data_IF_031111768727
#
_entry.id   IF_031111768727
#
_cell.length_a   1.000
_cell.length_b   1.000
_cell.length_c   1.000
_cell.angle_alpha   90.00
_cell.angle_beta   90.00
_cell.angle_gamma   90.00
#
_symmetry.space_group_name_H-M   'P 1'
#
loop_
_entity.id
_entity.type
_entity.pdbx_description
1 polymer ?
#
# COMPACT_ATOMS: atom_id res chain seq x y z
N UNK A 1 -24.17 -69.28 -40.12
CA UNK A 1 -23.46 -68.00 -39.22
C UNK A 1 -24.88 -66.91 -39.09
N UNK A 2 -25.69 -67.18 -38.13
CA UNK A 2 -26.94 -66.02 -38.15
C UNK A 2 -27.44 -66.42 -36.56
N UNK A 3 -26.15 -66.59 -35.65
CA UNK A 3 -27.34 -66.47 -34.23
C UNK A 3 -26.11 -66.28 -33.44
N UNK A 4 -25.16 -66.07 -33.40
CA UNK A 4 -23.72 -64.98 -32.99
C UNK A 4 -24.57 -63.25 -32.85
N UNK A 5 -25.03 -62.98 -33.51
CA UNK A 5 -25.06 -61.37 -34.02
C UNK A 5 -26.70 -61.20 -32.99
N UNK A 6 -26.85 -62.14 -32.39
CA UNK A 6 -28.52 -61.68 -31.64
C UNK A 6 -28.15 -62.18 -30.00
N UNK A 7 -26.60 -62.26 -29.67
CA UNK A 7 -26.48 -62.38 -28.47
C UNK A 7 -25.63 -61.03 -27.92
N UNK A 8 -25.05 -60.37 -29.07
CA UNK A 8 -24.43 -59.41 -28.66
C UNK A 8 -24.55 -58.15 -29.19
N UNK A 9 -25.91 -57.52 -29.57
CA UNK A 9 -26.64 -56.58 -29.68
C UNK A 9 -25.91 -55.50 -28.46
N UNK A 10 -24.61 -55.07 -28.19
CA UNK A 10 -23.95 -53.95 -28.10
C UNK A 10 -24.79 -52.65 -29.15
N UNK A 11 -26.15 -52.07 -28.42
CA UNK A 11 -25.90 -50.73 -28.57
C UNK A 11 -25.08 -50.48 -27.95
N UNK A 12 -24.29 -50.13 -28.70
CA UNK A 12 -23.27 -48.37 -28.58
C UNK A 12 -24.54 -47.61 -28.33
N UNK A 13 -24.51 -46.78 -27.10
CA UNK A 13 -25.17 -46.02 -27.27
C UNK A 13 -24.48 -44.95 -28.06
N UNK A 14 -24.95 -44.60 -29.04
CA UNK A 14 -24.05 -43.15 -30.07
C UNK A 14 -23.97 -42.30 -28.38
N UNK A 15 -22.79 -41.85 -27.76
CA UNK A 15 -22.63 -40.78 -26.91
C UNK A 15 -22.68 -39.82 -28.37
N UNK A 16 -23.71 -38.74 -28.18
CA UNK A 16 -23.99 -37.93 -29.33
C UNK A 16 -23.20 -37.12 -28.81
N UNK A 17 -21.59 -36.83 -29.17
CA UNK A 17 -21.09 -35.60 -29.09
C UNK A 17 -21.99 -34.53 -29.86
N UNK A 18 -22.77 -33.83 -28.86
CA UNK A 18 -23.06 -32.52 -29.21
C UNK A 18 -21.48 -31.39 -28.24
N UNK A 19 -20.89 -31.10 -29.04
CA UNK A 19 -19.65 -29.90 -28.53
C UNK A 19 -20.67 -28.65 -27.60
N UNK A 20 -20.58 -29.05 -26.17
CA UNK A 20 -21.79 -27.98 -25.63
C UNK A 20 -21.37 -26.86 -25.57
N UNK A 21 -21.09 -26.13 -25.82
CA UNK A 21 -21.28 -24.47 -26.05
C UNK A 21 -22.21 -23.86 -25.02
N UNK A 22 -21.79 -23.11 -24.00
CA UNK A 22 -21.94 -22.55 -22.76
C UNK A 22 -21.85 -21.28 -23.15
N UNK A 23 -22.80 -20.46 -22.50
CA UNK A 23 -22.75 -19.12 -22.56
C UNK A 23 -22.16 -18.77 -21.00
N UNK A 24 -21.39 -18.01 -21.02
CA UNK A 24 -20.52 -17.64 -19.23
C UNK A 24 -21.98 -17.39 -19.01
N UNK A 25 -22.30 -16.44 -18.80
CA UNK A 25 -23.56 -15.58 -18.39
C UNK A 25 -24.84 -16.45 -17.99
N UNK A 26 -24.69 -17.91 -18.39
CA UNK A 26 -25.99 -18.40 -18.41
C UNK A 26 -25.15 -20.28 -17.38
N UNK A 27 -24.05 -20.26 -17.43
CA UNK A 27 -23.09 -21.24 -17.06
C UNK A 27 -23.70 -21.57 -15.17
N UNK A 28 -23.80 -20.42 -14.54
CA UNK A 28 -23.76 -20.28 -13.62
C UNK A 28 -25.44 -21.02 -13.14
N UNK A 29 -26.32 -20.80 -13.79
CA UNK A 29 -27.60 -21.42 -13.87
C UNK A 29 -27.70 -22.48 -14.26
N UNK A 30 -27.41 -23.10 -15.20
CA UNK A 30 -26.98 -24.56 -15.73
C UNK A 30 -25.98 -25.81 -14.96
N UNK A 31 -24.80 -24.85 -14.22
CA UNK A 31 -24.63 -25.91 -13.11
C UNK A 31 -25.29 -26.12 -11.93
N UNK A 32 -26.04 -24.60 -11.10
CA UNK A 32 -27.09 -25.13 -10.26
C UNK A 32 -28.04 -25.95 -10.85
N UNK A 33 -29.16 -25.95 -11.77
CA UNK A 33 -29.82 -26.71 -12.13
C UNK A 33 -29.81 -28.34 -12.64
N UNK A 34 -28.37 -28.51 -12.64
CA UNK A 34 -27.57 -29.95 -12.67
C UNK A 34 -27.37 -30.58 -11.96
N UNK A 35 -26.95 -29.52 -10.30
CA UNK A 35 -26.64 -30.18 -9.22
C UNK A 35 -27.60 -30.48 -8.44
N UNK A 36 -28.20 -29.83 -8.60
CA UNK A 36 -29.99 -29.91 -8.11
C UNK A 36 -30.95 -30.96 -8.90
N UNK A 37 -30.53 -30.96 -10.38
CA UNK A 37 -31.17 -32.49 -10.63
C UNK A 37 -30.30 -33.69 -10.10
N UNK A 38 -29.14 -34.13 -9.77
CA UNK A 38 -28.10 -35.00 -9.58
C UNK A 38 -28.30 -35.01 -8.00
N UNK A 39 -28.70 -33.89 -7.03
CA UNK A 39 -29.43 -34.07 -5.41
C UNK A 39 -30.79 -34.83 -5.98
N UNK A 40 -31.38 -34.12 -6.50
CA UNK A 40 -33.22 -34.97 -6.45
C UNK A 40 -33.14 -36.79 -6.97
N UNK A 41 -31.80 -36.60 -7.83
CA UNK A 41 -31.55 -38.61 -8.79
C UNK A 41 -30.96 -39.10 -7.15
N UNK A 42 -30.54 -38.47 -6.42
CA UNK A 42 -29.99 -39.57 -5.23
C UNK A 42 -30.93 -39.65 -4.21
N UNK A 43 -31.42 -38.76 -3.96
CA UNK A 43 -32.55 -38.76 -2.65
C UNK A 43 -33.31 -40.48 -2.60
N UNK A 44 -33.73 -40.91 -3.64
CA UNK A 44 -34.26 -41.92 -3.41
C UNK A 44 -33.20 -43.45 -2.93
N UNK A 45 -32.40 -43.41 -3.25
CA UNK A 45 -31.06 -43.98 -3.02
C UNK A 45 -30.62 -44.02 -1.43
N UNK A 46 -30.42 -42.68 -1.30
CA UNK A 46 -30.39 -42.06 0.54
C UNK A 46 -31.45 -42.83 1.43
N UNK A 47 -33.01 -42.36 0.99
CA UNK A 47 -34.01 -42.72 1.40
C UNK A 47 -33.91 -44.28 1.74
N UNK A 48 -33.86 -44.92 0.56
CA UNK A 48 -33.91 -46.70 0.87
C UNK A 48 -33.02 -47.31 1.45
N UNK A 49 -31.65 -46.60 1.45
CA UNK A 49 -30.70 -47.34 2.15
C UNK A 49 -31.06 -47.12 3.63
N UNK A 50 -31.53 -45.92 4.21
CA UNK A 50 -31.76 -45.54 5.45
C UNK A 50 -32.63 -46.08 6.10
N UNK A 51 -33.58 -46.98 5.39
CA UNK A 51 -34.69 -47.71 5.55
C UNK A 51 -33.79 -49.10 6.12
N UNK A 52 -33.20 -49.67 5.21
CA UNK A 52 -32.57 -50.51 5.53
C UNK A 52 -31.53 -50.63 6.70
N UNK A 53 -30.74 -49.51 7.21
CA UNK A 53 -29.81 -49.62 7.77
C UNK A 53 -30.39 -49.30 9.49
N UNK A 54 -31.96 -48.62 9.40
CA UNK A 54 -32.73 -48.55 10.43
C UNK A 54 -33.06 -50.19 10.78
N UNK A 55 -33.65 -51.13 10.07
CA UNK A 55 -34.09 -52.45 9.87
C UNK A 55 -32.94 -53.08 10.76
N UNK A 56 -31.79 -52.79 10.24
CA UNK A 56 -30.48 -53.52 10.48
C UNK A 56 -30.04 -53.37 12.27
N UNK A 57 -30.32 -51.76 12.44
CA UNK A 57 -30.05 -51.36 13.81
C UNK A 57 -31.49 -51.88 14.43
N UNK A 58 -32.43 -51.88 14.18
CA UNK A 58 -33.40 -52.79 14.92
C UNK A 58 -33.21 -53.87 15.62
N UNK A 59 -33.09 -54.81 14.77
CA UNK A 59 -32.66 -56.17 14.37
C UNK A 59 -31.27 -56.31 15.66
N UNK A 60 -30.04 -55.47 15.52
CA UNK A 60 -29.46 -55.92 16.56
C UNK A 60 -29.87 -55.24 17.84
N UNK A 61 -30.92 -55.13 17.85
CA UNK A 61 -31.58 -54.74 19.22
C UNK A 61 -32.26 -55.80 19.60
N UNK A 62 -32.85 -56.34 18.64
CA UNK A 62 -33.76 -57.29 19.04
C UNK A 62 -32.26 -58.43 19.84
N UNK A 63 -31.44 -58.69 18.60
CA UNK A 63 -30.56 -59.94 19.03
C UNK A 63 -29.68 -59.53 20.36
N UNK A 64 -29.69 -58.70 20.41
CA UNK A 64 -29.15 -58.03 21.62
C UNK A 64 -29.90 -58.35 23.12
N UNK A 65 -31.22 -58.19 22.97
CA UNK A 65 -32.04 -58.75 24.07
C UNK A 65 -32.11 -60.20 24.08
N UNK A 66 -32.50 -61.37 22.67
CA UNK A 66 -32.01 -62.30 22.95
C UNK A 66 -30.72 -62.91 23.62
N UNK A 67 -29.70 -62.42 23.57
CA UNK A 67 -28.21 -62.72 23.70
C UNK A 67 -28.58 -62.78 25.62
N UNK A 68 -28.58 -61.20 26.29
CA UNK A 68 -29.16 -61.08 27.12
C UNK A 68 -30.34 -62.19 28.20
N UNK A 69 -31.03 -62.80 27.63
CA UNK A 69 -32.21 -63.85 28.14
C UNK A 69 -31.64 -65.30 27.74
N UNK A 70 -30.74 -65.49 26.78
CA UNK A 70 -30.08 -67.02 26.50
C UNK A 70 -29.26 -67.56 27.64
N UNK A 71 -29.60 -69.04 27.68
CA UNK A 71 -28.64 -70.07 29.04
C UNK A 71 -27.81 -70.56 27.94
N UNK A 72 -26.51 -70.49 28.58
CA UNK A 72 -25.71 -71.42 28.13
C UNK A 72 -25.48 -72.61 28.14
N UNK A 73 -24.57 -73.27 27.10
CA UNK A 73 -24.62 -74.97 26.94
C UNK A 73 -24.42 -75.91 28.18
N UNK A 74 -25.01 -76.87 28.08
CA UNK A 74 -25.26 -77.48 29.01
C UNK A 74 -23.60 -77.80 29.53
N UNK A 75 -23.76 -78.40 30.87
CA UNK A 75 -22.38 -78.38 31.87
C UNK A 75 -21.17 -77.67 31.58
N UNK A 76 -21.62 -76.37 31.61
CA UNK A 76 -20.57 -75.52 32.06
C UNK A 76 -20.08 -75.61 33.12
N UNK A 77 -18.64 -74.97 33.55
CA UNK A 77 -18.72 -74.99 35.45
C UNK A 77 -19.42 -73.34 35.68
N UNK A 78 -18.77 -73.64 36.91
CA UNK A 78 -19.89 -72.46 37.79
C UNK A 78 -18.56 -71.10 37.44
N UNK A 79 -17.18 -71.39 36.89
CA UNK A 79 -16.26 -70.56 36.87
C UNK A 79 -16.73 -70.04 35.19
N UNK A 80 -16.82 -70.72 34.31
CA UNK A 80 -17.47 -70.66 32.91
C UNK A 80 -18.73 -69.87 32.89
N UNK A 81 -19.62 -70.40 33.56
CA UNK A 81 -21.03 -69.42 33.56
C UNK A 81 -20.26 -67.22 34.24
N UNK A 82 -19.95 -67.88 35.16
CA UNK A 82 -19.28 -66.19 35.50
C UNK A 82 -18.40 -65.34 34.28
N UNK A 83 -17.79 -66.14 33.43
CA UNK A 83 -17.00 -65.70 32.44
C UNK A 83 -17.76 -65.30 31.33
N UNK A 84 -18.71 -66.08 31.27
CA UNK A 84 -19.56 -65.97 30.29
C UNK A 84 -20.71 -64.86 30.58
N UNK A 85 -21.15 -64.52 31.18
CA UNK A 85 -22.00 -63.84 31.86
C UNK A 85 -21.37 -62.42 31.84
N UNK A 86 -20.19 -62.13 32.47
CA UNK A 86 -19.54 -61.22 32.01
C UNK A 86 -19.27 -60.38 30.93
N UNK A 87 -18.93 -61.35 29.67
CA UNK A 87 -18.82 -61.29 28.40
C UNK A 87 -20.12 -61.17 27.60
N UNK A 88 -21.24 -61.39 27.87
CA UNK A 88 -22.37 -61.54 27.37
C UNK A 88 -22.83 -60.03 27.72
N UNK A 89 -22.43 -59.17 28.73
CA UNK A 89 -23.14 -58.08 29.14
C UNK A 89 -22.11 -56.87 28.66
N UNK A 90 -21.00 -57.19 28.52
CA UNK A 90 -19.87 -56.25 27.32
C UNK A 90 -20.34 -56.67 26.32
N UNK A 91 -20.61 -57.82 25.47
CA UNK A 91 -21.56 -57.73 23.76
C UNK A 91 -22.48 -56.74 24.03
N UNK A 92 -23.15 -57.32 24.73
CA UNK A 92 -24.54 -56.17 24.89
C UNK A 92 -24.49 -54.98 25.22
N UNK A 93 -23.63 -54.50 25.91
CA UNK A 93 -23.34 -52.82 25.90
C UNK A 93 -22.69 -52.49 25.06
N UNK A 94 -22.02 -52.84 24.39
CA UNK A 94 -21.71 -52.64 23.25
C UNK A 94 -22.55 -52.60 22.04
N UNK A 95 -23.27 -53.39 21.74
CA UNK A 95 -24.66 -53.33 20.51
C UNK A 95 -25.51 -52.51 20.86
N UNK A 96 -25.89 -52.09 22.22
CA UNK A 96 -26.15 -50.74 23.06
C UNK A 96 -25.95 -49.36 22.39
N UNK A 97 -24.61 -49.34 22.72
CA UNK A 97 -23.20 -47.90 21.80
C UNK A 97 -23.67 -47.89 20.25
N UNK A 98 -23.75 -48.84 19.54
CA UNK A 98 -24.51 -48.77 18.15
C UNK A 98 -25.75 -48.07 17.98
N UNK A 99 -26.56 -48.85 18.52
CA UNK A 99 -28.20 -47.92 18.70
C UNK A 99 -27.92 -46.72 19.14
N UNK A 100 -27.50 -46.38 20.15
CA UNK A 100 -27.28 -44.97 20.71
C UNK A 100 -26.48 -44.21 19.98
N UNK A 101 -25.74 -44.20 19.19
CA UNK A 101 -24.59 -43.58 18.27
C UNK A 101 -25.40 -43.11 16.99
N UNK A 102 -25.70 -44.43 16.66
CA UNK A 102 -25.96 -44.61 14.90
C UNK A 102 -27.49 -44.08 14.56
N UNK A 103 -28.05 -42.51 15.13
CA UNK A 103 -28.83 -42.02 14.55
C UNK A 103 -29.44 -42.14 13.50
N UNK A 104 -29.94 -42.85 12.28
CA UNK A 104 -30.06 -42.44 11.08
C UNK A 104 -30.91 -41.01 11.18
N UNK A 105 -30.28 -39.80 9.98
CA UNK A 105 -30.62 -38.60 9.85
C UNK A 105 -32.09 -38.32 8.98
N UNK A 106 -33.12 -37.30 9.38
CA UNK A 106 -34.48 -37.24 8.78
C UNK A 106 -33.98 -37.03 7.09
N UNK A 107 -32.92 -36.15 7.23
CA UNK A 107 -32.64 -35.23 5.87
C UNK A 107 -31.52 -36.48 4.58
N UNK A 108 -31.93 -36.65 3.79
CA UNK A 108 -31.60 -37.32 2.47
C UNK A 108 -30.93 -36.52 1.92
N UNK A 109 -30.49 -35.69 2.16
CA UNK A 109 -29.58 -34.94 1.27
C UNK A 109 -28.32 -35.63 1.31
N UNK A 110 -27.67 -36.07 -0.15
CA UNK A 110 -26.56 -36.96 -0.33
C UNK A 110 -25.17 -36.49 0.64
N UNK A 111 -25.29 -35.19 0.64
CA UNK A 111 -24.02 -34.54 1.32
C UNK A 111 -23.94 -34.95 2.88
N UNK A 112 -25.15 -34.67 3.43
CA UNK A 112 -25.43 -35.19 4.59
C UNK A 112 -25.00 -37.36 5.02
N UNK A 113 -26.20 -37.67 3.89
CA UNK A 113 -25.76 -38.72 4.13
C UNK A 113 -24.47 -39.58 3.85
N UNK A 114 -23.56 -38.97 3.26
CA UNK A 114 -21.84 -39.29 3.13
C UNK A 114 -21.68 -38.92 4.91
N UNK A 115 -21.58 -37.96 5.29
CA UNK A 115 -21.50 -37.51 6.63
C UNK A 115 -21.54 -38.64 7.22
N UNK A 116 -22.96 -38.91 7.62
CA UNK A 116 -23.36 -40.05 8.63
C UNK A 116 -22.51 -41.03 8.23
N UNK A 117 -22.73 -41.69 6.74
CA UNK A 117 -21.85 -42.73 6.79
C UNK A 117 -20.28 -42.76 7.35
N UNK A 118 -19.67 -42.03 7.30
CA UNK A 118 -18.29 -42.26 7.40
C UNK A 118 -18.40 -42.13 9.19
N UNK A 119 -19.37 -41.62 9.92
CA UNK A 119 -19.32 -41.39 11.55
C UNK A 119 -19.68 -42.86 11.31
N UNK A 120 -20.60 -43.18 11.14
CA UNK A 120 -21.26 -44.65 11.23
C UNK A 120 -19.94 -45.60 11.16
N UNK A 121 -19.57 -45.98 9.86
CA UNK A 121 -18.18 -46.88 9.97
C UNK A 121 -17.65 -46.68 11.37
N UNK A 122 -17.59 -45.42 11.73
CA UNK A 122 -16.09 -45.35 12.53
C UNK A 122 -16.62 -45.58 14.15
N UNK A 123 -18.24 -45.46 13.93
CA UNK A 123 -18.48 -45.90 15.42
C UNK A 123 -18.75 -47.63 15.47
N UNK A 124 -19.03 -47.83 13.82
CA UNK A 124 -19.14 -49.60 13.90
C UNK A 124 -17.74 -50.05 14.06
N UNK A 125 -16.38 -50.05 13.64
CA UNK A 125 -15.66 -50.28 13.66
C UNK A 125 -14.47 -50.31 15.18
N UNK A 126 -15.08 -48.94 15.94
CA UNK A 126 -14.75 -49.05 17.41
C UNK A 126 -15.63 -49.90 18.19
N UNK A 127 -16.86 -50.26 17.68
CA UNK A 127 -17.53 -50.98 18.70
C UNK A 127 -16.85 -52.73 18.46
N UNK A 128 -16.70 -53.03 16.92
CA UNK A 128 -16.02 -54.20 16.64
C UNK A 128 -14.51 -54.86 17.57
N UNK A 129 -13.81 -53.57 17.23
CA UNK A 129 -12.57 -53.66 18.29
C UNK A 129 -12.63 -54.12 19.68
N UNK A 130 -14.02 -53.10 20.27
CA UNK A 130 -13.86 -53.34 21.59
C UNK A 130 -14.61 -54.93 22.33
N UNK A 131 -15.41 -55.16 21.12
CA UNK A 131 -16.52 -56.42 21.74
C UNK A 131 -15.59 -57.69 20.69
N UNK A 132 -15.36 -57.73 19.80
CA UNK A 132 -14.05 -58.54 19.51
C UNK A 132 -13.65 -59.67 20.50
N UNK A 133 -13.13 -59.58 21.67
CA UNK A 133 -12.87 -60.30 22.90
C UNK A 133 -13.86 -61.05 23.53
N UNK A 134 -15.10 -60.38 23.25
CA UNK A 134 -16.01 -60.56 24.35
C UNK A 134 -17.18 -61.96 23.33
N UNK A 135 -16.70 -61.53 22.35
CA UNK A 135 -17.42 -62.28 21.09
C UNK A 135 -16.96 -64.11 21.13
N UNK A 136 -15.55 -64.21 21.28
CA UNK A 136 -14.35 -64.95 21.24
C UNK A 136 -15.32 -65.98 22.54
N UNK A 137 -15.62 -65.60 23.97
CA UNK A 137 -16.04 -65.69 24.80
C UNK A 137 -17.62 -66.47 24.66
N UNK A 138 -18.57 -65.47 23.97
CA UNK A 138 -19.71 -65.74 23.76
C UNK A 138 -20.00 -66.89 22.44
N UNK A 139 -19.07 -67.06 21.65
CA UNK A 139 -18.88 -68.21 20.73
C UNK A 139 -19.21 -69.46 21.24
N UNK A 140 -18.16 -69.90 22.60
CA UNK A 140 -18.20 -70.85 23.30
C UNK A 140 -19.27 -71.31 23.91
N UNK A 141 -20.13 -70.24 24.59
CA UNK A 141 -21.07 -70.58 25.28
C UNK A 141 -22.51 -70.24 24.93
N UNK A 142 -22.85 -69.45 24.42
CA UNK A 142 -23.79 -69.20 23.21
C UNK A 142 -23.65 -69.10 21.66
N UNK A 143 -23.25 -70.19 21.20
CA UNK A 143 -23.05 -69.98 19.92
C UNK A 143 -23.59 -69.48 18.77
N UNK A 144 -24.94 -69.83 18.88
CA UNK A 144 -26.36 -69.64 18.34
C UNK A 144 -25.97 -68.32 18.17
N UNK A 145 -26.45 -67.36 19.50
CA UNK A 145 -26.42 -65.95 19.66
C UNK A 145 -25.29 -65.36 19.06
N UNK A 146 -24.36 -66.00 19.17
CA UNK A 146 -23.08 -65.05 18.39
C UNK A 146 -23.18 -65.30 17.19
N UNK A 147 -23.66 -66.25 16.48
CA UNK A 147 -23.48 -65.97 14.94
C UNK A 147 -24.71 -65.81 14.50
N UNK A 148 -26.08 -65.47 15.18
CA UNK A 148 -26.74 -64.28 14.78
C UNK A 148 -26.52 -63.16 14.76
N UNK A 149 -25.67 -62.46 15.73
CA UNK A 149 -24.84 -61.14 16.00
C UNK A 149 -23.98 -60.78 14.73
N UNK A 150 -22.99 -61.78 14.97
CA UNK A 150 -22.17 -61.46 13.64
C UNK A 150 -22.55 -61.49 12.41
N UNK A 151 -23.71 -62.05 11.94
CA UNK A 151 -24.79 -62.12 10.93
C UNK A 151 -24.83 -60.21 10.64
N UNK A 152 -26.00 -59.83 12.02
CA UNK A 152 -26.67 -58.77 12.20
C UNK A 152 -25.46 -57.65 12.11
N UNK A 153 -24.62 -57.85 12.61
CA UNK A 153 -23.09 -57.10 12.19
C UNK A 153 -22.76 -56.60 11.36
N UNK A 154 -22.79 -58.06 10.33
CA UNK A 154 -22.20 -57.68 8.82
C UNK A 154 -23.38 -57.32 8.20
N UNK A 155 -24.59 -57.74 8.01
CA UNK A 155 -25.56 -56.94 7.55
C UNK A 155 -26.02 -55.42 7.47
N UNK A 156 -25.55 -54.67 8.82
CA UNK A 156 -25.22 -53.70 8.83
C UNK A 156 -24.36 -53.03 8.16
N UNK A 157 -23.07 -53.72 8.32
CA UNK A 157 -21.85 -53.36 7.54
C UNK A 157 -22.23 -52.95 6.06
N UNK A 158 -23.28 -54.20 5.61
CA UNK A 158 -23.20 -53.94 3.92
C UNK A 158 -24.42 -52.98 3.71
N UNK A 159 -25.58 -52.55 5.24
CA UNK A 159 -26.28 -51.63 4.49
C UNK A 159 -25.70 -50.37 4.19
N UNK A 160 -24.43 -50.09 5.11
CA UNK A 160 -24.00 -48.91 5.27
C UNK A 160 -22.62 -48.53 3.84
N UNK A 161 -22.51 -49.66 3.55
CA UNK A 161 -21.60 -50.11 2.31
C UNK A 161 -21.94 -49.82 1.25
N UNK A 162 -23.67 -49.94 1.30
CA UNK A 162 -24.31 -49.54 -0.10
C UNK A 162 -24.92 -48.59 -0.03
N UNK A 163 -24.75 -47.48 0.92
CA UNK A 163 -25.10 -46.51 0.97
C UNK A 163 -24.01 -45.48 0.46
N UNK A 164 -22.73 -45.78 0.60
CA UNK A 164 -21.85 -45.46 0.27
C UNK A 164 -21.81 -45.28 -1.28
N UNK A 165 -21.53 -46.77 -1.61
CA UNK A 165 -21.62 -47.23 -3.32
C UNK A 165 -23.04 -46.34 -4.09
N UNK A 166 -23.85 -46.39 -3.31
CA UNK A 166 -25.38 -45.72 -4.21
C UNK A 166 -25.03 -44.02 -4.49
N UNK A 167 -24.07 -43.58 -3.67
CA UNK A 167 -24.08 -42.29 -3.51
C UNK A 167 -22.86 -41.53 -3.98
N UNK A 168 -21.46 -42.42 -3.81
CA UNK A 168 -20.06 -41.48 -3.83
C UNK A 168 -19.80 -40.89 -5.25
N UNK A 169 -20.56 -42.00 -6.69
CA UNK A 169 -20.25 -41.28 -7.61
C UNK A 169 -21.44 -40.12 -8.06
N UNK A 170 -22.23 -39.82 -7.52
CA UNK A 170 -23.24 -38.61 -7.79
C UNK A 170 -22.74 -37.38 -6.99
N UNK A 171 -22.03 -37.74 -5.62
CA UNK A 171 -21.85 -36.86 -4.68
C UNK A 171 -20.46 -36.66 -5.60
N UNK A 172 -19.48 -37.18 -6.15
CA UNK A 172 -18.00 -36.53 -6.90
C UNK A 172 -18.90 -35.56 -7.92
N UNK A 173 -19.68 -35.93 -8.87
CA UNK A 173 -20.26 -35.15 -9.53
C UNK A 173 -21.02 -33.73 -9.06
N UNK A 174 -21.58 -33.57 -7.70
CA UNK A 174 -22.17 -32.65 -7.50
C UNK A 174 -20.79 -31.62 -7.22
N UNK A 175 -20.10 -32.44 -6.23
CA UNK A 175 -18.48 -31.45 -5.81
C UNK A 175 -17.80 -30.87 -7.04
N UNK A 176 -17.92 -31.56 -8.10
CA UNK A 176 -17.08 -30.96 -9.22
C UNK A 176 -17.71 -29.49 -10.03
N UNK A 177 -19.48 -30.03 -9.87
CA UNK A 177 -20.20 -28.96 -10.56
C UNK A 177 -20.05 -27.82 -9.45
N UNK A 178 -19.49 -27.78 -8.22
CA UNK A 178 -19.52 -26.81 -7.17
C UNK A 178 -17.95 -25.99 -7.48
N UNK A 179 -17.22 -26.93 -7.66
CA UNK A 179 -16.11 -26.03 -8.42
C UNK A 179 -16.21 -25.35 -9.86
N UNK A 180 -16.78 -25.69 -10.44
CA UNK A 180 -17.43 -24.95 -11.47
C UNK A 180 -18.31 -23.40 -11.17
N UNK A 181 -18.91 -23.95 -10.22
CA UNK A 181 -19.11 -22.95 -9.63
C UNK A 181 -18.70 -21.60 -8.70
N UNK A 182 -17.75 -21.93 -7.82
CA UNK A 182 -16.71 -21.52 -7.38
C UNK A 182 -15.75 -20.54 -9.11
N UNK A 183 -15.48 -21.27 -9.72
CA UNK A 183 -14.63 -20.89 -10.90
C UNK A 183 -15.59 -19.53 -11.62
N UNK A 184 -16.82 -19.27 -11.23
CA UNK A 184 -17.59 -19.02 -12.55
C UNK A 184 -17.60 -17.41 -11.49
N UNK A 185 -17.58 -17.53 -10.21
CA UNK A 185 -17.75 -16.52 -8.86
C UNK A 185 -16.19 -15.97 -9.17
N UNK A 186 -14.92 -16.56 -8.98
CA UNK A 186 -13.35 -16.14 -9.55
C UNK A 186 -13.72 -15.16 -10.54
N UNK A 187 -13.84 -15.78 -12.08
CA UNK A 187 -14.01 -15.17 -13.40
C UNK A 187 -14.54 -13.49 -12.89
N UNK A 188 -15.94 -13.30 -12.50
CA UNK A 188 -16.73 -12.25 -12.23
C UNK A 188 -16.02 -11.64 -11.24
N UNK A 189 -15.29 -12.15 -10.24
CA UNK A 189 -14.62 -10.87 -9.44
C UNK A 189 -13.37 -10.42 -9.73
N UNK A 190 -12.84 -10.99 -10.83
CA UNK A 190 -11.52 -10.72 -11.62
C UNK A 190 -12.09 -9.42 -12.77
N UNK A 191 -13.51 -9.84 -13.42
CA UNK A 191 -13.82 -8.97 -14.20
C UNK A 191 -13.94 -7.74 -13.71
N UNK A 192 -14.85 -7.64 -12.42
CA UNK A 192 -15.67 -6.81 -11.66
C UNK A 192 -14.17 -5.80 -11.08
N UNK A 193 -12.82 -6.01 -10.66
CA UNK A 193 -11.67 -5.42 -10.67
C UNK A 193 -11.42 -4.87 -11.62
N UNK A 194 -10.66 -5.41 -12.58
CA UNK A 194 -10.67 -5.14 -14.09
C UNK A 194 -11.27 -3.68 -14.19
N UNK A 195 -12.97 -3.70 -14.49
CA UNK A 195 -13.65 -2.89 -14.71
C UNK A 195 -13.12 -1.31 -13.78
N UNK A 196 -13.24 -1.87 -12.33
CA UNK A 196 -12.91 -0.78 -11.47
C UNK A 196 -11.83 -0.23 -11.43
N UNK A 197 -10.57 -0.92 -12.29
CA UNK A 197 -8.91 0.12 -12.54
C UNK A 197 -8.91 0.29 -13.79
N UNK A 198 -10.01 0.09 -14.67
CA UNK A 198 -10.18 0.79 -16.25
C UNK A 198 -10.77 2.46 -15.63
N UNK A 199 -11.81 2.19 -14.69
CA UNK A 199 -12.31 3.61 -14.46
C UNK A 199 -11.51 4.28 -12.94
N UNK A 200 -10.66 3.85 -12.32
CA UNK A 200 -9.63 4.68 -12.10
C UNK A 200 -8.55 5.33 -12.63
N UNK A 201 -8.32 4.51 -13.62
CA UNK A 201 -7.16 5.38 -14.62
C UNK A 201 -7.74 6.22 -15.46
N UNK A 202 -9.08 6.05 -15.78
CA UNK A 202 -9.86 7.43 -16.81
C UNK A 202 -9.78 8.65 -15.79
N UNK A 203 -10.26 8.11 -14.51
CA UNK A 203 -10.44 9.17 -13.18
C UNK A 203 -9.16 10.12 -12.82
N UNK A 204 -7.91 9.14 -12.80
CA UNK A 204 -6.39 9.84 -13.16
C UNK A 204 -5.98 10.42 -14.15
N UNK A 205 -6.71 10.01 -15.34
CA UNK A 205 -6.06 11.15 -16.64
C UNK A 205 -6.90 12.05 -16.85
N UNK A 206 -8.05 12.33 -16.30
CA UNK A 206 -9.08 13.45 -15.81
C UNK A 206 -8.11 14.30 -15.09
N UNK A 207 -7.82 13.78 -13.58
CA UNK A 207 -6.80 14.67 -13.18
C UNK A 207 -5.30 15.38 -13.11
N UNK A 208 -4.84 14.58 -14.15
CA UNK A 208 -3.64 14.61 -14.84
C UNK A 208 -3.73 15.67 -15.84
N UNK A 209 -4.76 15.38 -16.90
CA UNK A 209 -5.44 16.83 -17.86
C UNK A 209 -5.48 17.95 -16.83
N UNK A 210 -6.65 17.78 -15.74
CA UNK A 210 -6.97 19.09 -15.11
C UNK A 210 -5.48 19.80 -14.05
N UNK A 211 -4.50 19.71 -13.92
CA UNK A 211 -3.77 19.54 -13.28
C UNK A 211 -2.22 20.44 -14.37
N UNK A 212 -2.57 19.67 -15.45
CA UNK A 212 -1.52 19.96 -17.05
C UNK A 212 -2.24 21.33 -17.30
N UNK A 213 -3.47 21.47 -17.49
CA UNK A 213 -4.01 22.64 -17.96
C UNK A 213 -3.58 24.01 -16.74
N UNK A 214 -3.84 23.60 -15.45
CA UNK A 214 -3.16 24.27 -14.63
C UNK A 214 -1.69 25.15 -14.68
N UNK A 215 -1.28 23.64 -15.00
CA UNK A 215 0.60 24.65 -14.83
C UNK A 215 0.22 25.45 -15.94
N UNK A 216 -0.26 25.29 -17.73
CA UNK A 216 -0.26 25.87 -18.41
C UNK A 216 -0.71 27.12 -17.98
N UNK A 217 -1.72 27.36 -17.29
CA UNK A 217 -2.46 28.74 -16.77
C UNK A 217 -1.34 29.89 -15.54
N UNK A 218 -0.84 28.94 -15.48
CA UNK A 218 0.52 29.61 -14.40
C UNK A 218 1.59 29.83 -15.35
N UNK A 219 1.86 28.94 -15.76
CA UNK A 219 3.34 29.22 -16.93
C UNK A 219 2.80 30.79 -17.55
N UNK A 220 1.54 30.88 -18.10
CA UNK A 220 0.75 31.92 -18.76
C UNK A 220 0.81 32.80 -18.28
N UNK A 221 0.32 33.25 -17.13
CA UNK A 221 0.54 34.01 -15.94
C UNK A 221 1.98 34.85 -15.60
N UNK A 222 2.86 33.94 -15.55
CA UNK A 222 4.14 34.11 -15.16
C UNK A 222 5.05 34.79 -16.48
N UNK A 223 4.52 34.03 -17.55
CA UNK A 223 5.06 35.16 -18.96
C UNK A 223 4.58 36.21 -18.93
N UNK A 224 2.94 36.79 -19.00
CA UNK A 224 2.09 37.94 -18.75
C UNK A 224 2.93 38.65 -17.75
N UNK A 225 3.39 38.75 -16.46
CA UNK A 225 4.00 39.30 -15.18
C UNK A 225 5.22 39.23 -15.85
N UNK A 226 5.72 38.76 -16.68
CA UNK A 226 7.52 38.93 -16.80
C UNK A 226 7.35 40.61 -17.74
N UNK A 227 6.50 40.08 -18.87
CA UNK A 227 6.62 40.90 -20.00
C UNK A 227 5.11 42.57 -19.86
N UNK A 228 5.03 42.60 -18.17
CA UNK A 228 4.03 43.86 -17.38
C UNK A 228 5.23 45.04 -16.89
N UNK A 229 4.90 46.43 -17.60
CA UNK A 229 5.12 47.41 -17.19
C UNK A 229 5.71 47.95 -15.68
N UNK A 230 4.80 46.74 -14.71
CA UNK A 230 5.78 46.79 -13.61
C UNK A 230 6.68 46.27 -13.04
N UNK A 231 6.52 45.21 -14.22
CA UNK A 231 8.11 44.18 -13.63
C UNK A 231 9.40 44.81 -14.59
N UNK A 232 9.08 45.24 -15.56
CA UNK A 232 10.47 46.23 -16.44
C UNK A 232 10.79 47.51 -15.59
N UNK A 233 9.49 47.96 -14.61
CA UNK A 233 9.97 49.02 -13.81
C UNK A 233 10.59 48.61 -12.62
N UNK A 234 10.25 47.58 -11.84
CA UNK A 234 10.94 47.10 -10.73
C UNK A 234 12.30 46.52 -11.26
N UNK A 235 12.72 45.76 -12.53
CA UNK A 235 13.82 46.19 -13.34
C UNK A 235 14.77 47.37 -13.18
N UNK A 236 14.20 48.05 -13.54
CA UNK A 236 15.10 49.64 -13.94
C UNK A 236 15.34 50.12 -12.66
N UNK A 237 14.59 49.76 -11.59
CA UNK A 237 14.65 50.61 -10.05
C UNK A 237 15.74 49.99 -9.84
N UNK A 238 16.07 48.44 -9.51
CA UNK A 238 16.86 47.87 -8.88
C UNK A 238 18.73 48.01 -9.69
N UNK A 239 18.45 48.16 -11.05
CA UNK A 239 19.68 48.74 -12.16
C UNK A 239 19.97 49.55 -11.47
N UNK A 240 18.82 50.49 -11.26
CA UNK A 240 19.43 52.38 -10.54
C UNK A 240 20.41 51.85 -9.61
N UNK A 241 18.96 51.50 -8.44
CA UNK A 241 19.79 51.19 -7.17
C UNK A 241 21.56 51.06 -7.38
N UNK A 242 21.71 49.89 -8.20
CA UNK A 242 22.50 50.01 -8.33
C UNK A 242 23.86 50.45 -9.06
N UNK A 243 23.35 51.24 -9.52
CA UNK A 243 24.05 52.41 -9.88
C UNK A 243 24.63 53.50 -9.55
N UNK A 244 23.48 53.78 -8.27
CA UNK A 244 23.50 54.46 -6.95
C UNK A 244 24.72 53.89 -5.73
N UNK A 245 24.71 52.79 -6.01
CA UNK A 245 25.80 51.72 -5.16
C UNK A 245 26.87 52.15 -5.20
N UNK A 246 27.23 52.18 -6.54
CA UNK A 246 28.64 52.35 -7.57
C UNK A 246 28.82 53.48 -7.49
N UNK A 247 28.27 54.82 -7.26
CA UNK A 247 28.72 56.15 -7.20
C UNK A 247 28.76 56.60 -5.37
N UNK A 248 28.28 56.06 -4.65
CA UNK A 248 28.49 56.06 -3.23
C UNK A 248 29.58 55.76 -2.47
N UNK A 249 30.08 53.62 -3.14
CA UNK A 249 31.55 53.43 -3.55
C UNK A 249 32.11 53.98 -3.61
N UNK A 250 32.09 54.78 -5.33
CA UNK A 250 33.39 55.58 -5.68
C UNK A 250 33.05 57.03 -4.61
N UNK A 251 32.65 57.38 -4.42
CA UNK A 251 32.95 58.78 -3.07
C UNK A 251 33.31 58.10 -2.08
N UNK A 252 32.93 57.27 -1.71
CA UNK A 252 33.93 56.44 -0.25
C UNK A 252 35.44 56.23 -0.82
N UNK A 253 35.63 55.93 -1.94
CA UNK A 253 36.75 55.52 -2.37
C UNK A 253 37.25 57.00 -2.67
N UNK A 254 37.30 57.95 -2.76
CA UNK A 254 37.71 59.68 -2.85
C UNK A 254 37.45 59.94 -1.81
N UNK A 255 36.86 59.88 -0.48
CA UNK A 255 37.46 60.03 0.84
C UNK A 255 38.37 59.32 1.38
N UNK A 256 38.60 57.79 1.25
CA UNK A 256 39.38 57.60 1.76
C UNK A 256 40.78 57.72 1.12
N UNK A 257 40.87 58.12 -0.29
CA UNK A 257 42.30 58.78 -0.87
C UNK A 257 42.76 60.30 -0.43
N UNK A 258 41.45 61.09 0.03
CA UNK A 258 42.16 62.10 0.79
C UNK A 258 43.00 61.78 2.32
N UNK A 259 42.72 61.01 2.61
CA UNK A 259 43.15 60.54 4.16
C UNK A 259 44.46 59.46 4.01
N UNK A 260 44.83 59.21 2.66
CA UNK A 260 45.58 58.17 2.37
C UNK A 260 47.12 58.80 2.63
N UNK A 261 47.31 60.08 2.40
CA UNK A 261 48.61 60.80 2.19
C UNK A 261 49.03 61.23 3.71
N UNK A 262 47.78 61.39 4.65
CA UNK A 262 47.98 61.59 6.28
C UNK A 262 48.06 60.02 7.07
N UNK A 263 47.93 58.69 6.26
CA UNK A 263 47.67 57.96 7.51
C UNK A 263 49.01 57.99 8.30
N UNK A 264 50.43 57.87 7.28
CA UNK A 264 51.47 58.05 8.37
C UNK A 264 51.51 58.95 9.70
N UNK A 265 51.18 59.86 8.99
CA UNK A 265 51.08 61.36 10.49
C UNK A 265 49.85 61.29 11.57
N UNK A 266 48.66 60.91 10.93
CA UNK A 266 47.57 59.90 11.76
C UNK A 266 47.89 59.05 12.72
N UNK A 267 48.36 58.22 12.33
CA UNK A 267 49.08 57.11 13.07
C UNK A 267 50.29 57.24 13.65
N UNK A 268 50.96 58.28 13.30
CA UNK A 268 51.87 58.79 14.43
C UNK A 268 51.29 59.60 15.82
N UNK A 269 50.23 60.53 15.49
CA UNK A 269 49.62 61.31 16.26
C UNK A 269 48.75 60.23 17.39
N UNK A 270 48.15 59.13 16.80
CA UNK A 270 47.00 58.35 17.99
C UNK A 270 48.47 57.56 18.69
N UNK A 271 49.44 56.72 18.26
CA UNK A 271 50.20 56.36 18.97
C UNK A 271 50.80 57.47 19.84
N UNK A 272 51.10 58.51 19.87
CA UNK A 272 51.50 59.86 21.00
C UNK A 272 50.76 59.70 21.61
N UNK A 273 49.37 59.65 21.46
CA UNK A 273 47.94 59.78 22.91
C UNK A 273 47.81 58.46 23.11
N UNK A 274 48.06 57.40 22.52
CA UNK A 274 48.12 56.21 23.24
C UNK A 274 49.37 56.14 24.35
N UNK A 275 50.09 56.44 24.48
CA UNK A 275 51.63 56.20 25.25
C UNK A 275 51.55 57.56 25.91
N UNK A 276 50.72 58.30 26.15
CA UNK A 276 50.32 59.45 26.73
C UNK A 276 51.88 60.67 26.70
N UNK A 277 52.45 60.23 25.72
CA UNK A 277 53.05 61.68 24.77
C UNK A 277 52.87 63.18 24.63
N UNK A 278 51.95 62.90 23.99
CA UNK A 278 50.54 63.92 23.25
C UNK A 278 49.14 63.77 23.60
N UNK A 279 48.48 63.94 24.50
CA UNK A 279 47.17 63.76 25.21
C UNK A 279 46.27 64.30 23.74
N UNK A 280 45.44 63.14 22.93
CA UNK A 280 44.39 64.47 22.59
C UNK A 280 43.37 64.66 22.90
N UNK A 281 42.50 66.08 22.79
CA UNK A 281 41.01 65.87 22.94
C UNK A 281 40.10 64.93 22.35
N UNK A 282 38.94 65.17 23.89
CA UNK A 282 37.72 63.72 22.92
C UNK A 282 37.66 64.01 21.97
N UNK A 283 37.49 65.18 21.63
CA UNK A 283 36.54 65.55 20.17
C UNK A 283 38.13 64.86 18.86
N UNK A 284 39.27 65.63 18.94
CA UNK A 284 40.31 64.90 18.45
C UNK A 284 39.97 63.47 18.42
N UNK A 285 39.91 62.81 19.07
CA UNK A 285 40.22 61.21 19.30
C UNK A 285 39.37 60.71 18.76
N UNK A 286 37.57 61.41 18.72
CA UNK A 286 36.64 60.81 17.82
C UNK A 286 37.06 61.03 16.59
N UNK A 287 37.02 62.03 16.08
CA UNK A 287 37.58 62.60 14.54
C UNK A 287 38.45 61.76 14.19
N UNK A 288 39.51 60.88 14.60
CA UNK A 288 40.60 60.62 14.27
C UNK A 288 40.19 58.89 14.19
N UNK A 289 39.01 58.48 15.00
CA UNK A 289 38.27 57.07 14.96
C UNK A 289 37.39 57.18 13.72
N UNK A 290 36.75 58.20 13.60
CA UNK A 290 35.62 58.37 11.99
C UNK A 290 36.80 58.41 11.37
N UNK A 291 37.73 58.99 11.04
CA UNK A 291 39.03 59.10 9.60
C UNK A 291 39.44 57.10 9.00
N UNK A 292 39.19 56.52 10.56
CA UNK A 292 39.96 55.34 10.60
C UNK A 292 38.80 54.70 9.86
N UNK A 293 37.71 54.30 10.45
CA UNK A 293 36.78 53.51 10.72
C UNK A 293 35.61 53.94 9.18
N UNK A 294 35.45 55.19 9.04
CA UNK A 294 34.71 55.24 8.19
C UNK A 294 35.53 56.73 7.41
N UNK A 295 36.29 57.18 6.83
CA UNK A 295 36.63 58.90 5.97
C UNK A 295 35.49 59.39 5.63
N UNK A 296 34.36 58.79 5.45
CA UNK A 296 33.61 59.64 4.68
C UNK A 296 32.61 60.21 5.54
N UNK A 297 32.15 59.93 6.45
CA UNK A 297 31.67 59.91 7.39
C UNK A 297 32.42 60.98 8.40
N UNK A 298 33.87 60.69 8.24
CA UNK A 298 34.75 61.42 8.77
C UNK A 298 34.99 63.38 8.22
N UNK A 299 34.20 63.19 7.01
CA UNK A 299 34.56 64.48 5.59
C UNK A 299 33.06 65.08 6.58
N UNK A 300 31.73 64.61 6.69
CA UNK A 300 30.96 65.07 7.49
C UNK A 300 31.01 66.14 8.58
N UNK A 301 31.90 65.76 9.10
CA UNK A 301 31.97 66.48 11.10
C UNK A 301 33.02 67.52 10.53
N UNK A 302 32.94 68.31 11.43
CA UNK A 302 33.81 69.38 12.03
C UNK A 302 35.34 68.94 12.12
N UNK A 303 35.95 69.05 10.79
CA UNK A 303 37.39 68.30 11.06
C UNK A 303 38.30 69.44 11.20
N UNK A 304 37.82 70.75 11.27
CA UNK A 304 38.71 71.93 11.05
C UNK A 304 39.74 72.08 11.95
N UNK A 305 39.75 71.39 13.80
CA UNK A 305 40.26 71.87 14.81
C UNK A 305 41.27 70.51 14.68
N UNK A 306 40.39 69.62 14.49
CA UNK A 306 41.41 68.06 14.21
C UNK A 306 42.56 68.77 13.12
N UNK A 307 42.53 69.33 11.61
CA UNK A 307 43.68 69.79 10.26
C UNK A 307 44.43 70.67 11.37
N UNK A 308 43.68 71.58 12.36
CA UNK A 308 44.83 72.31 12.34
C UNK A 308 45.83 72.27 13.20
N UNK A 309 45.44 70.87 14.44
CA UNK A 309 46.31 70.31 15.33
C UNK A 309 47.54 69.45 14.77
N UNK A 310 46.93 68.42 13.83
CA UNK A 310 47.60 67.66 13.14
C UNK A 310 48.86 68.87 11.87
N UNK A 311 48.37 70.12 11.32
CA UNK A 311 48.97 70.81 10.89
C UNK A 311 50.15 71.04 11.76
N UNK A 312 50.16 71.35 12.74
CA UNK A 312 50.77 72.14 13.71
C UNK A 312 51.88 71.22 14.73
N UNK A 313 51.50 69.96 14.22
CA UNK A 313 52.12 69.17 15.25
C UNK A 313 53.44 68.28 13.77
N UNK A 314 52.89 68.45 12.58
CA UNK A 314 54.02 68.26 11.27
C UNK A 314 55.10 69.05 10.92
N UNK A 315 54.49 70.58 11.50
CA UNK A 315 55.27 72.09 11.29
C UNK A 315 56.54 71.89 12.59
N UNK A 316 56.02 71.73 13.63
CA UNK A 316 56.90 71.33 14.77
C UNK A 316 57.69 70.12 14.57
N UNK A 317 57.78 69.42 13.77
CA UNK A 317 58.31 68.03 13.63
C UNK A 317 58.24 67.35 14.87
N UNK A 318 57.25 67.75 15.87
CA UNK A 318 56.90 66.66 16.78
C UNK A 318 56.74 64.76 16.60
N UNK A 319 56.04 64.60 15.10
CA UNK A 319 55.54 63.53 14.66
C UNK A 319 56.95 62.86 13.73
N UNK A 320 58.12 63.39 13.96
CA UNK A 320 59.44 62.92 13.40
C UNK A 320 59.22 62.27 11.89
N UNK A 321 58.34 62.60 11.16
CA UNK A 321 57.86 62.34 10.17
C UNK A 321 59.26 62.89 8.87
N UNK A 322 59.86 62.03 8.10
CA UNK A 322 60.79 63.15 6.89
C UNK A 322 59.88 63.98 5.64
N UNK A 323 60.95 64.88 5.78
CA UNK A 323 60.56 66.32 4.85
C UNK A 323 59.82 65.88 3.76
N UNK A 324 59.93 64.83 2.59
CA UNK A 324 59.22 64.64 1.72
C UNK A 324 57.49 64.08 1.96
N UNK A 325 57.73 63.83 3.45
CA UNK A 325 56.17 63.08 4.25
C UNK A 325 55.18 64.10 4.48
N UNK A 326 56.30 65.47 5.15
CA UNK A 326 55.65 66.28 5.90
C UNK A 326 55.01 67.00 4.63
N UNK A 327 55.77 67.54 3.27
CA UNK A 327 55.05 68.71 2.51
C UNK A 327 54.00 67.76 1.82
N UNK A 328 54.16 66.31 1.90
CA UNK A 328 52.47 65.70 1.10
C UNK A 328 51.40 65.80 1.89
N UNK A 329 51.98 65.91 3.07
CA UNK A 329 51.07 65.50 4.28
C UNK A 329 50.25 67.04 4.51
N UNK A 330 51.28 68.29 4.69
CA UNK A 330 50.62 70.18 4.48
C UNK A 330 49.71 70.12 3.07
N UNK A 331 50.24 69.70 1.94
CA UNK A 331 49.51 69.67 0.67
C UNK A 331 48.03 69.04 0.99
N UNK A 332 47.93 67.87 1.26
CA UNK A 332 46.45 67.23 1.48
C UNK A 332 46.16 67.75 2.29
N UNK A 333 46.19 68.20 3.68
CA UNK A 333 45.58 69.23 4.67
C UNK A 333 45.24 70.34 4.10
N UNK A 334 45.78 71.38 2.78
CA UNK A 334 45.21 72.33 2.57
C UNK A 334 44.25 71.61 1.21
N UNK A 335 44.11 70.63 1.06
CA UNK A 335 43.18 70.22 0.31
C UNK A 335 41.71 69.80 0.98
N UNK A 336 42.19 69.34 2.11
CA UNK A 336 40.86 69.23 3.27
C UNK A 336 40.42 70.04 3.45
N UNK A 337 41.10 71.56 3.72
CA UNK A 337 40.64 72.57 4.21
C UNK A 337 39.91 73.14 2.78
N UNK A 338 40.19 72.93 1.73
CA UNK A 338 39.14 73.29 0.51
C UNK A 338 38.26 72.81 1.09
N UNK A 339 36.91 73.85 1.59
CA UNK A 339 35.44 73.92 2.34
C UNK A 339 35.34 73.78 0.61
N UNK A 340 35.15 73.83 -0.80
CA UNK A 340 34.41 73.80 -2.09
C UNK A 340 34.55 72.28 -2.18
N UNK A 341 35.94 71.79 -2.13
CA UNK A 341 35.95 70.20 -2.58
C UNK A 341 35.66 69.28 -1.38
N UNK A 342 35.75 69.95 -0.18
CA UNK A 342 35.04 69.05 0.74
C UNK A 342 33.14 68.84 0.79
N UNK A 343 32.49 70.09 1.16
CA UNK A 343 31.21 70.14 1.09
C UNK A 343 30.74 69.36 -0.46
N UNK A 344 31.60 69.96 -1.89
CA UNK A 344 30.77 69.03 -3.12
C UNK A 344 30.79 67.42 -2.80
N UNK A 345 31.67 66.68 -1.79
CA UNK A 345 31.64 65.09 -1.84
C UNK A 345 30.64 65.07 -0.62
N UNK A 346 30.41 65.63 0.13
CA UNK A 346 29.24 65.33 1.16
C UNK A 346 27.95 65.99 0.42
N UNK A 347 27.58 67.02 -0.07
CA UNK A 347 26.73 67.08 -0.99
C UNK A 347 26.51 65.76 -1.84
N UNK A 348 27.36 65.48 -2.58
CA UNK A 348 26.90 64.35 -3.62
C UNK A 348 27.05 62.66 -2.66
N UNK A 349 27.51 62.48 -1.92
CA UNK A 349 27.27 61.50 -1.25
C UNK A 349 25.94 61.68 -0.35
N UNK A 350 25.45 62.43 0.18
CA UNK A 350 23.92 62.81 0.73
C UNK A 350 22.67 62.82 -0.18
N UNK A 351 22.94 63.39 -1.63
CA UNK A 351 21.84 63.21 -2.50
C UNK A 351 21.81 61.81 -3.12
N UNK A 352 23.16 61.21 -3.48
CA UNK A 352 22.93 59.45 -3.41
C UNK A 352 22.37 58.76 -2.41
N UNK A 353 22.69 59.06 -1.19
CA UNK A 353 21.89 58.44 -0.39
C UNK A 353 20.51 58.71 -0.48
N UNK A 354 20.14 60.08 -0.04
CA UNK A 354 18.55 60.34 -0.79
C UNK A 354 17.78 59.87 -1.78
N UNK A 355 18.74 59.68 -2.59
CA UNK A 355 18.22 58.93 -4.41
C UNK A 355 17.79 57.23 -3.75
N UNK A 356 19.00 56.89 -3.41
CA UNK A 356 19.14 54.98 -2.81
C UNK A 356 17.80 54.91 -2.10
N UNK A 357 17.53 55.90 -0.84
CA UNK A 357 16.41 55.82 0.38
C UNK A 357 15.15 55.44 -0.68
N UNK A 358 15.00 56.33 -1.88
CA UNK A 358 13.76 57.02 -2.70
C UNK A 358 13.14 55.25 -3.75
N UNK A 359 14.39 55.30 -3.90
CA UNK A 359 14.53 54.40 -4.96
C UNK A 359 14.17 52.42 -4.74
N UNK A 360 14.43 52.65 -3.48
CA UNK A 360 13.88 51.05 -2.61
C UNK A 360 12.78 51.50 -1.69
N UNK A 361 12.03 52.69 -1.58
CA UNK A 361 10.88 52.94 -1.23
C UNK A 361 10.01 52.46 -2.12
N UNK A 362 10.56 53.27 -3.25
CA UNK A 362 9.37 52.94 -3.95
C UNK A 362 9.44 51.06 -4.97
N UNK A 363 10.63 50.63 -5.05
CA UNK A 363 10.52 49.18 -5.07
C UNK A 363 10.00 48.16 -4.48
N UNK A 364 10.35 48.84 -3.41
CA UNK A 364 9.40 47.84 -1.81
C UNK A 364 7.99 47.98 -1.64
N UNK A 365 7.23 49.25 -2.37
CA UNK A 365 5.96 49.09 -3.01
C UNK A 365 5.59 48.31 -4.23
N UNK A 366 6.08 47.88 -5.08
CA UNK A 366 6.24 47.14 -5.83
C UNK A 366 5.71 45.67 -5.41
N UNK A 367 4.40 44.95 -5.63
CA UNK A 367 4.07 43.71 -5.05
C UNK A 367 4.57 42.20 -6.11
N UNK A 368 5.43 42.81 -7.48
CA UNK A 368 5.12 41.96 -8.41
C UNK A 368 6.43 40.64 -8.22
N UNK A 369 7.11 40.84 -7.39
CA UNK A 369 7.91 39.71 -7.10
C UNK A 369 7.66 38.62 -6.38
N UNK A 370 6.45 39.31 -5.13
CA UNK A 370 5.57 38.50 -3.84
C UNK A 370 4.64 37.49 -5.27
N UNK A 371 4.26 38.19 -6.18
CA UNK A 371 3.38 37.77 -6.94
C UNK A 371 3.68 36.40 -7.91
N UNK A 372 4.82 37.24 -8.43
CA UNK A 372 6.01 36.13 -9.43
C UNK A 372 6.28 34.92 -8.69
N UNK A 373 6.70 34.97 -7.28
CA UNK A 373 7.11 33.80 -6.43
C UNK A 373 5.98 32.89 -6.25
N UNK A 374 5.02 33.46 -5.81
CA UNK A 374 3.87 32.86 -5.24
C UNK A 374 2.72 31.60 -7.09
N UNK A 375 2.84 32.47 -8.17
CA UNK A 375 2.71 31.68 -9.22
C UNK A 375 3.91 30.53 -9.05
N UNK A 376 5.06 31.07 -9.27
CA UNK A 376 6.36 29.88 -9.43
C UNK A 376 5.98 28.75 -8.32
N UNK A 377 5.64 29.14 -6.87
CA UNK A 377 5.00 27.94 -6.03
C UNK A 377 3.76 27.33 -6.39
N UNK A 378 2.95 27.81 -7.29
CA UNK A 378 1.61 27.10 -7.76
C UNK A 378 1.70 26.41 -8.82
N UNK A 379 2.57 26.50 -9.55
CA UNK A 379 3.59 25.72 -10.91
C UNK A 379 4.25 24.97 -10.55
N UNK A 380 5.15 24.62 -9.60
CA UNK A 380 5.57 23.80 -9.22
C UNK A 380 4.46 22.70 -8.05
N UNK A 381 3.37 23.18 -7.57
CA UNK A 381 2.82 22.21 -6.59
C UNK A 381 1.65 21.56 -8.09
N UNK A 382 1.48 22.40 -9.09
CA UNK A 382 0.80 21.40 -9.82
C UNK A 382 1.84 20.61 -11.06
N UNK A 383 2.97 20.49 -11.27
CA UNK A 383 4.03 19.85 -11.41
C UNK A 383 3.93 18.65 -10.87
N UNK A 384 4.28 18.84 -9.35
CA UNK A 384 4.29 17.79 -8.67
C UNK A 384 2.62 17.03 -8.76
N UNK A 385 1.66 17.26 -8.56
CA UNK A 385 0.26 16.71 -8.70
C UNK A 385 0.44 16.02 -9.88
N UNK A 386 1.00 16.34 -10.83
CA UNK A 386 1.26 15.59 -12.48
C UNK A 386 2.20 14.69 -12.18
N UNK A 387 3.31 14.80 -11.84
CA UNK A 387 4.19 13.55 -11.78
C UNK A 387 3.61 12.41 -10.35
N UNK A 388 2.86 12.73 -9.15
CA UNK A 388 2.67 11.87 -8.51
C UNK A 388 1.38 11.07 -9.00
N UNK A 389 -0.01 11.52 -9.80
CA UNK A 389 -1.13 11.09 -10.54
C UNK A 389 -0.62 10.20 -11.63
N UNK A 390 0.75 10.47 -12.27
CA UNK A 390 1.42 9.78 -13.25
C UNK A 390 2.23 8.20 -13.29
N UNK A 391 2.30 8.51 -11.61
CA UNK A 391 2.75 7.13 -11.01
C UNK A 391 1.60 6.30 -10.41
N UNK A 392 0.76 7.07 -10.14
CA UNK A 392 -0.21 6.20 -9.57
C UNK A 392 -0.81 5.41 -11.35
N UNK A 393 -1.11 6.28 -12.33
CA UNK A 393 -1.75 5.49 -13.69
C UNK A 393 -0.42 4.11 -13.87
N UNK A 394 0.91 4.77 -13.95
CA UNK A 394 1.53 3.75 -14.09
C UNK A 394 1.40 2.41 -13.22
N UNK A 395 0.87 2.66 -11.97
CA UNK A 395 0.62 1.15 -11.06
C UNK A 395 0.02 0.87 -11.01
N UNK A 396 -1.46 1.20 -11.16
CA UNK A 396 -2.78 1.40 -11.53
C UNK A 396 -2.79 0.24 -13.27
N UNK A 397 -1.77 0.57 -14.01
CA UNK A 397 -1.91 -0.04 -15.03
C UNK A 397 -1.26 -1.16 -15.01
N UNK A 398 -0.42 -1.37 -14.32
CA UNK A 398 1.00 -2.38 -14.07
C UNK A 398 -0.54 -3.82 -12.99
N UNK A 399 -1.26 -3.28 -12.53
CA UNK A 399 -2.45 -4.00 -11.89
C UNK A 399 -3.44 -4.91 -12.82
N UNK A 400 -3.52 -3.36 -13.32
CA UNK A 400 -4.83 -3.86 -14.91
C UNK A 400 -4.16 -4.89 -15.49
N UNK A 401 -2.51 -5.13 -15.97
CA UNK A 401 -2.00 -5.95 -16.66
C UNK A 401 -2.00 -7.27 -15.87
N UNK A 402 -1.73 -7.08 -14.77
CA UNK A 402 -1.89 -8.52 -13.84
C UNK A 402 -3.22 -8.98 -13.98
N UNK A 403 -4.34 -8.49 -13.72
CA UNK A 403 -5.48 -9.24 -13.76
C UNK A 403 -5.68 -9.74 -14.99
N UNK A 404 -5.33 -8.92 -16.30
CA UNK A 404 -5.72 -9.49 -17.58
C UNK A 404 -4.86 -11.07 -17.29
N UNK A 405 -3.72 -11.75 -16.79
CA UNK A 405 -2.92 -12.74 -16.49
C UNK A 405 -3.92 -13.63 -16.24
N UNK A 406 -4.12 -13.42 -14.64
CA UNK A 406 -4.98 -13.64 -13.56
C UNK A 406 -6.63 -14.42 -14.43
N UNK A 407 -7.24 -13.16 -15.17
CA UNK A 407 -8.46 -13.73 -15.87
C UNK A 407 -8.13 -14.66 -16.51
N UNK A 408 -7.16 -14.74 -17.29
CA UNK A 408 -6.44 -16.08 -18.68
C UNK A 408 -6.40 -17.62 -17.72
N UNK A 409 -5.70 -17.58 -16.89
CA UNK A 409 -5.61 -18.57 -15.95
C UNK A 409 -7.06 -19.04 -15.25
N UNK A 410 -8.20 -17.84 -14.70
CA UNK A 410 -9.34 -18.55 -13.91
C UNK A 410 -10.02 -18.69 -15.28
N UNK A 411 -10.02 -18.47 -16.39
CA UNK A 411 -11.06 -18.84 -17.48
C UNK A 411 -10.49 -20.10 -18.04
N UNK A 412 -9.28 -19.96 -18.28
CA UNK A 412 -8.37 -21.87 -18.57
C UNK A 412 -8.70 -23.00 -17.26
N UNK A 413 -8.32 -22.46 -16.18
CA UNK A 413 -9.56 -23.62 -14.55
C UNK A 413 -10.61 -24.17 -15.02
N UNK A 414 -11.79 -22.52 -14.81
CA UNK A 414 -13.02 -22.71 -15.00
C UNK A 414 -13.12 -23.66 -16.30
N UNK A 415 -12.63 -23.80 -17.69
CA UNK A 415 -12.97 -24.61 -18.80
C UNK A 415 -12.27 -25.61 -18.98
N UNK A 416 -11.35 -26.37 -17.72
CA UNK A 416 -11.03 -27.40 -17.36
C UNK A 416 -11.92 -28.51 -16.82
N UNK A 417 -12.46 -28.07 -15.84
CA UNK A 417 -13.80 -28.07 -14.85
C UNK A 417 -14.43 -28.38 -15.84
N UNK A 418 -15.30 -27.63 -16.52
CA UNK A 418 -16.46 -27.20 -17.14
C UNK A 418 -16.28 -28.92 -17.95
N UNK A 419 -15.08 -28.78 -19.04
CA UNK A 419 -14.84 -30.43 -19.85
C UNK A 419 -14.94 -31.57 -18.63
N UNK A 420 -14.54 -31.90 -17.46
CA UNK A 420 -14.31 -32.43 -16.71
C UNK A 420 -15.98 -33.27 -16.57
N UNK A 421 -16.63 -32.29 -16.66
CA UNK A 421 -18.45 -32.85 -15.73
C UNK A 421 -19.23 -32.86 -17.19
N UNK A 422 -19.06 -31.94 -18.30
CA UNK A 422 -19.75 -32.01 -19.29
C UNK A 422 -19.64 -32.30 -20.72
N UNK A 423 -17.78 -32.96 -20.59
CA UNK A 423 -17.18 -33.65 -21.77
C UNK A 423 -16.31 -32.86 -22.44
N UNK A 424 -15.22 -33.42 -23.26
CA UNK A 424 -13.61 -32.82 -23.35
C UNK A 424 -13.99 -31.44 -24.44
N UNK A 425 -15.39 -32.07 -25.29
CA UNK A 425 -15.80 -31.04 -26.30
C UNK A 425 -16.08 -29.62 -25.81
N UNK A 426 -16.66 -29.59 -24.74
CA UNK A 426 -17.71 -27.82 -24.26
C UNK A 426 -16.44 -27.28 -23.91
N UNK A 427 -16.73 -25.94 -24.37
CA UNK A 427 -16.51 -24.88 -24.24
C UNK A 427 -17.07 -23.89 -23.94
N UNK A 428 -16.62 -22.80 -23.03
CA UNK A 428 -17.57 -21.53 -22.54
C UNK A 428 -16.99 -20.02 -23.51
N UNK A 429 -18.11 -19.73 -23.92
CA UNK A 429 -18.37 -18.36 -24.86
C UNK A 429 -18.70 -17.48 -23.76
N UNK A 430 -17.44 -16.79 -23.57
CA UNK A 430 -17.55 -15.20 -23.04
C UNK A 430 -17.70 -14.21 -23.77
N UNK A 431 -18.65 -12.98 -23.24
CA UNK A 431 -19.26 -12.23 -24.04
C UNK A 431 -18.03 -11.17 -23.91
N UNK A 432 -17.73 -10.57 -25.32
CA UNK A 432 -16.84 -9.40 -25.57
C UNK A 432 -17.22 -8.32 -25.16
#
# INVERSE_FOLDING_TARGET
MKFIERLFGKKQEKEESHSAVFEFRELATIVAEESGKQIEKLKPAVDGNYVSIKTALEELEKLKEELLAAEPIENVSKRGEKLGDSNRDNVANNLKIINDKLKVPEDTSPLNASEFYNDAKSVLKTVLDNTSRSLMYIKALYPQEHQKINNGLAELEDALDELYSSIMQGIKKIEDLNKIASGIEEVKGIEEEMDNSAKKIQEMHSRYDAAKEKLSKADSRLAELENCAEFEKARQLKDEIKTVESDISGIEAEARRLFTPLSKAISRMEKQDDNERCVLSPENRAILKSIKEEPAAAIEQDIDLFLAELTNRIESGELGLKDQMCEKALKQIDVLNDKKVISSLVEHRKEHLEEKDELLAELNNLSIYQEKEDIEKEAEKYSQSMKDVNNDIDSESKRLYNLKDDIDMAKSTLLSNVRAVFGEEAEIKYCE
#
